data_IF_963858197990
#
_entry.id   IF_963858197990
#
_cell.length_a   1.000
_cell.length_b   1.000
_cell.length_c   1.000
_cell.angle_alpha   90.00
_cell.angle_beta   90.00
_cell.angle_gamma   90.00
#
_symmetry.space_group_name_H-M   'P 1'
#
loop_
_entity.id
_entity.type
_entity.pdbx_description
1 polymer ?
#
# COMPACT_ATOMS: atom_id res chain seq x y z
N UNK A 1 18.26 4.48 -2.49
CA UNK A 1 19.09 4.44 -1.13
C UNK A 1 18.05 3.53 -0.78
N UNK A 2 18.42 2.18 -0.79
CA UNK A 2 17.21 0.96 -0.61
C UNK A 2 17.39 0.18 0.90
N UNK A 3 17.21 1.12 1.83
CA UNK A 3 16.67 0.28 3.28
C UNK A 3 15.89 -1.17 3.32
N UNK A 4 16.46 -2.13 3.71
CA UNK A 4 15.87 -3.67 3.84
C UNK A 4 14.36 -3.25 4.61
N UNK A 5 13.50 -4.04 3.69
CA UNK A 5 12.05 -3.56 4.62
C UNK A 5 12.06 -4.99 5.16
N UNK A 6 11.00 -5.19 6.14
CA UNK A 6 10.85 -6.20 6.75
C UNK A 6 9.44 -6.10 7.21
N UNK A 7 8.64 -7.58 6.94
CA UNK A 7 7.03 -7.17 7.66
C UNK A 7 6.94 -6.64 9.14
N UNK A 8 5.98 -5.82 9.36
CA UNK A 8 5.99 -5.70 10.91
C UNK A 8 5.11 -6.99 11.68
N UNK A 9 4.76 -7.98 10.94
CA UNK A 9 4.18 -8.92 11.72
C UNK A 9 5.16 -10.08 12.91
N UNK A 10 6.78 -9.56 12.19
CA UNK A 10 7.42 -10.09 13.26
C UNK A 10 8.02 -9.38 14.38
N UNK A 11 7.51 -8.05 14.62
CA UNK A 11 7.23 -6.99 15.52
C UNK A 11 6.51 -8.21 16.39
N UNK A 12 5.20 -8.29 16.42
CA UNK A 12 3.87 -8.93 17.05
C UNK A 12 4.41 -10.45 17.49
N UNK A 13 5.42 -10.98 16.51
CA UNK A 13 6.00 -12.22 17.11
C UNK A 13 6.89 -12.12 17.98
N UNK A 14 7.44 -11.04 17.88
CA UNK A 14 8.84 -10.99 19.20
C UNK A 14 7.99 -10.44 20.43
N UNK A 15 6.91 -9.67 20.51
CA UNK A 15 6.71 -9.12 21.72
C UNK A 15 6.08 -10.23 22.40
N UNK A 16 5.21 -11.71 21.84
CA UNK A 16 4.47 -12.46 22.11
C UNK A 16 5.38 -13.51 22.68
N UNK A 17 6.75 -13.50 21.52
CA UNK A 17 7.64 -14.39 22.49
C UNK A 17 8.39 -13.97 23.47
N UNK A 18 9.06 -12.48 23.64
CA UNK A 18 9.52 -11.82 24.86
C UNK A 18 8.76 -11.70 25.96
N UNK A 19 7.27 -10.95 25.92
CA UNK A 19 6.85 -10.53 27.05
C UNK A 19 5.50 -11.33 27.15
N UNK A 20 5.17 -12.26 26.54
CA UNK A 20 4.17 -13.13 26.64
C UNK A 20 2.69 -12.75 26.58
N UNK A 21 2.74 -11.53 25.38
CA UNK A 21 1.39 -10.84 25.30
C UNK A 21 0.55 -11.45 23.67
N UNK A 22 -0.41 -10.96 23.88
CA UNK A 22 -1.53 -11.13 22.57
C UNK A 22 -2.28 -10.31 22.27
N UNK A 23 -2.17 -9.84 21.06
CA UNK A 23 -2.39 -8.54 20.15
C UNK A 23 -3.47 -9.19 19.21
N UNK A 24 -4.84 -8.51 19.01
CA UNK A 24 -5.38 -8.64 18.01
C UNK A 24 -4.85 -8.21 16.40
N UNK A 25 -4.96 -8.57 15.36
CA UNK A 25 -4.13 -8.63 14.26
C UNK A 25 -4.58 -7.06 13.55
N UNK A 26 -5.98 -6.68 13.61
CA UNK A 26 -6.68 -5.39 13.66
C UNK A 26 -5.98 -3.88 14.36
N UNK A 27 -5.73 -4.80 16.32
CA UNK A 27 -5.16 -3.26 16.86
C UNK A 27 -3.66 -3.34 16.18
N UNK A 28 -2.71 -4.81 16.26
CA UNK A 28 -1.36 -4.66 16.29
C UNK A 28 -1.38 -3.71 14.74
N UNK A 29 -2.36 -4.09 13.53
CA UNK A 29 -1.82 -2.86 12.62
C UNK A 29 -2.05 -1.80 12.98
N UNK A 30 -2.96 -1.37 13.59
CA UNK A 30 -3.33 0.03 13.73
C UNK A 30 -2.25 0.73 15.15
N UNK A 31 -1.64 0.12 15.80
CA UNK A 31 -0.42 0.61 16.66
C UNK A 31 0.64 0.21 16.11
N UNK A 32 0.97 -0.13 14.91
CA UNK A 32 2.18 -0.06 14.36
C UNK A 32 1.79 0.98 13.19
N UNK A 33 1.10 1.58 12.58
CA UNK A 33 0.81 3.02 11.74
C UNK A 33 0.49 3.98 12.64
N UNK A 34 0.01 4.31 13.63
CA UNK A 34 0.17 5.11 14.55
C UNK A 34 1.59 5.27 15.37
N UNK A 35 2.75 4.01 15.30
CA UNK A 35 4.38 4.07 15.43
C UNK A 35 5.07 4.74 14.63
N UNK A 36 4.69 4.10 13.13
CA UNK A 36 5.05 4.71 12.13
C UNK A 36 5.03 6.57 11.83
N UNK A 37 3.90 6.45 12.23
CA UNK A 37 3.49 8.41 11.93
C UNK A 37 4.93 8.52 12.85
N UNK A 38 4.40 8.55 14.40
CA UNK A 38 5.31 9.12 15.45
C UNK A 38 6.68 9.15 14.96
N UNK A 39 7.32 8.38 14.60
CA UNK A 39 8.80 8.34 14.33
C UNK A 39 9.19 9.28 13.28
N UNK A 40 8.19 9.69 12.46
CA UNK A 40 8.18 10.27 11.19
C UNK A 40 8.63 9.52 10.07
N UNK A 41 8.89 8.46 9.62
CA UNK A 41 9.27 7.69 8.78
C UNK A 41 8.86 6.43 8.35
N UNK A 42 8.23 6.68 6.94
CA UNK A 42 7.75 5.67 6.54
C UNK A 42 8.71 4.64 5.33
N UNK A 43 8.53 3.37 4.30
CA UNK A 43 8.90 2.51 3.32
C UNK A 43 8.59 3.51 2.02
N UNK A 44 7.92 4.12 2.08
CA UNK A 44 7.36 4.77 0.92
C UNK A 44 6.04 4.13 -0.13
N UNK A 45 4.85 4.43 -0.62
CA UNK A 45 4.30 4.13 -1.80
C UNK A 45 5.02 3.39 -2.84
N UNK A 46 4.79 2.54 -3.26
CA UNK A 46 5.13 1.90 -4.62
C UNK A 46 3.64 1.60 -5.36
N UNK A 47 4.00 1.89 -6.83
CA UNK A 47 3.21 1.72 -7.86
C UNK A 47 2.88 -0.03 -7.81
N UNK A 48 1.51 -0.51 -8.04
CA UNK A 48 0.89 -1.79 -8.14
C UNK A 48 -0.40 -1.58 -9.19
N UNK A 49 0.12 -2.93 -10.16
CA UNK A 49 -0.50 -2.96 -11.04
C UNK A 49 -1.98 -4.46 -10.29
N UNK A 50 -2.89 -3.95 -10.75
CA UNK A 50 -3.83 -5.59 -10.02
C UNK A 50 -4.87 -5.72 -11.10
N UNK A 51 -5.24 -7.43 -11.44
CA UNK A 51 -6.12 -7.42 -12.31
C UNK A 51 -7.84 -7.74 -11.28
N UNK A 52 -8.25 -6.81 -11.42
CA UNK A 52 -9.96 -6.90 -11.02
C UNK A 52 -11.28 -7.13 -12.18
N UNK A 53 -12.06 -8.11 -10.72
CA UNK A 53 -13.35 -8.60 -11.86
C UNK A 53 -14.16 -7.34 -11.15
N UNK A 54 -14.82 -6.84 -12.18
CA UNK A 54 -16.18 -5.76 -12.43
C UNK A 54 -17.36 -6.64 -11.80
N UNK A 55 -17.65 -6.49 -10.62
CA UNK A 55 -18.92 -6.50 -10.34
C UNK A 55 -20.52 -5.50 -10.24
N UNK A 56 -21.34 -6.01 -10.55
CA UNK A 56 -22.80 -4.93 -11.09
C UNK A 56 -21.78 -3.39 -10.78
N UNK A 57 -20.97 -3.40 -12.21
CA UNK A 57 -20.57 -2.22 -12.94
C UNK A 57 -19.83 -1.62 -11.55
N UNK A 58 -19.40 -1.82 -10.92
CA UNK A 58 -17.87 -1.62 -9.59
C UNK A 58 -16.71 -2.42 -10.10
N UNK A 59 -15.67 -1.55 -9.40
CA UNK A 59 -14.76 -1.67 -9.61
C UNK A 59 -13.84 -1.90 -7.83
N UNK A 60 -13.76 -3.20 -7.69
CA UNK A 60 -13.59 -3.43 -5.92
C UNK A 60 -12.15 -2.29 -5.96
N UNK A 61 -12.30 -2.30 -4.92
CA UNK A 61 -10.94 -0.88 -3.93
C UNK A 61 -9.98 -2.22 -3.68
N UNK A 62 -8.89 -2.53 -4.12
CA UNK A 62 -7.90 -2.89 -2.84
C UNK A 62 -7.54 -3.31 -1.42
N UNK A 63 -7.03 -3.55 -0.76
CA UNK A 63 -6.67 -3.02 0.61
C UNK A 63 -5.74 -2.10 0.72
N UNK A 64 -4.86 -2.53 0.26
CA UNK A 64 -3.71 -1.88 0.15
C UNK A 64 -3.70 0.07 -0.83
N UNK A 65 -4.48 0.17 -1.50
CA UNK A 65 -4.91 1.12 -1.97
C UNK A 65 -4.82 2.58 -1.74
N UNK A 66 -3.93 3.37 -1.87
CA UNK A 66 -3.74 4.87 -1.04
C UNK A 66 -4.43 6.05 -2.75
N UNK A 67 -3.82 5.38 -3.86
CA UNK A 67 -4.34 6.62 -4.83
C UNK A 67 -4.57 6.13 -6.20
N UNK A 68 -5.42 6.67 -7.18
CA UNK A 68 -5.36 5.95 -8.37
C UNK A 68 -4.82 6.69 -9.53
N UNK A 69 -3.81 5.82 -9.94
CA UNK A 69 -2.98 6.49 -11.40
C UNK A 69 -4.09 6.47 -12.34
N UNK A 70 -4.28 5.39 -12.76
CA UNK A 70 -5.52 5.26 -14.06
C UNK A 70 -5.94 3.46 -14.14
N UNK A 71 -6.73 3.32 -15.02
CA UNK A 71 -7.48 2.13 -15.26
C UNK A 71 -7.47 1.39 -16.31
N UNK A 72 -7.08 0.39 -16.81
CA UNK A 72 -6.91 -0.21 -18.30
C UNK A 72 -7.40 -0.99 -18.82
N UNK A 73 -8.65 -0.84 -19.78
CA UNK A 73 -9.66 -2.31 -20.14
C UNK A 73 -9.34 -2.54 -21.28
N UNK A 74 -9.17 -3.27 -21.94
CA UNK A 74 -9.28 -3.66 -23.20
C UNK A 74 -7.88 -3.33 -24.10
N UNK A 75 -6.92 -3.04 -23.18
CA UNK A 75 -5.98 -2.17 -23.73
C UNK A 75 -5.51 -0.55 -24.13
N UNK A 76 -6.52 -0.22 -23.37
CA UNK A 76 -6.90 1.60 -23.20
C UNK A 76 -7.04 1.98 -21.66
N UNK A 77 -6.81 3.01 -21.73
CA UNK A 77 -6.74 3.97 -20.58
C UNK A 77 -8.23 4.50 -20.32
N UNK A 78 -9.26 3.64 -19.06
CA UNK A 78 -10.05 4.38 -19.18
C UNK A 78 -10.50 5.94 -19.32
N UNK A 79 -11.37 6.39 -19.12
CA UNK A 79 -11.46 8.17 -19.29
C UNK A 79 -12.71 8.14 -18.18
N UNK A 80 -12.06 9.48 -17.35
CA UNK A 80 -12.85 9.76 -16.49
C UNK A 80 -14.49 10.15 -16.95
N UNK A 81 -15.55 9.66 -16.41
CA UNK A 81 -16.74 9.99 -16.78
C UNK A 81 -17.64 10.19 -15.80
N UNK A 82 -18.57 11.19 -16.00
CA UNK A 82 -19.59 11.09 -15.09
C UNK A 82 -20.84 10.41 -15.38
N UNK A 83 -21.44 9.78 -14.55
CA UNK A 83 -22.64 9.25 -14.86
C UNK A 83 -23.85 9.39 -15.42
N UNK A 84 -24.45 10.65 -15.81
CA UNK A 84 -24.74 11.28 -16.91
C UNK A 84 -23.95 11.52 -18.26
N UNK A 85 -24.48 10.61 -19.56
CA UNK A 85 -24.10 10.97 -20.68
C UNK A 85 -23.75 11.70 -21.45
N UNK A 86 -23.21 12.93 -20.74
CA UNK A 86 -23.37 14.57 -21.35
C UNK A 86 -21.55 15.22 -21.16
N UNK A 87 -20.38 14.60 -20.74
CA UNK A 87 -19.54 15.33 -21.39
C UNK A 87 -18.43 14.60 -20.79
N UNK A 88 -18.10 13.57 -21.90
CA UNK A 88 -16.68 13.61 -21.99
C UNK A 88 -15.92 14.54 -21.75
N UNK A 89 -15.50 15.04 -20.45
CA UNK A 89 -14.50 16.16 -20.47
C UNK A 89 -13.25 16.11 -21.83
N UNK A 90 -12.92 16.70 -22.43
CA UNK A 90 -11.87 16.55 -23.61
C UNK A 90 -10.79 16.70 -22.20
N UNK A 91 -10.37 15.31 -21.75
CA UNK A 91 -9.01 15.00 -21.00
C UNK A 91 -8.13 15.20 -21.90
N UNK A 92 -7.64 16.25 -22.33
CA UNK A 92 -6.58 15.75 -23.22
C UNK A 92 -5.35 14.87 -22.58
N UNK A 93 -5.06 14.52 -21.55
CA UNK A 93 -4.18 13.53 -20.97
C UNK A 93 -4.63 11.98 -21.80
N UNK A 94 -5.83 11.85 -22.66
CA UNK A 94 -5.99 10.58 -23.46
C UNK A 94 -5.17 10.94 -25.00
N UNK A 95 -3.89 12.15 -24.86
CA UNK A 95 -3.74 11.89 -26.03
C UNK A 95 -2.15 11.51 -26.03
N UNK A 96 -1.73 10.63 -24.76
CA UNK A 96 -0.77 10.08 -25.18
C UNK A 96 -0.85 8.51 -24.79
N UNK A 97 -1.87 7.59 -25.30
CA UNK A 97 -2.74 6.61 -24.98
C UNK A 97 -1.48 4.96 -25.64
N UNK A 98 -0.52 5.28 -25.88
CA UNK A 98 0.40 4.08 -25.65
C UNK A 98 0.80 3.37 -24.46
N UNK A 99 0.01 3.10 -24.03
CA UNK A 99 -0.31 1.84 -23.02
C UNK A 99 1.01 1.16 -22.42
N UNK A 100 1.51 0.80 -23.67
CA UNK A 100 2.83 0.05 -23.74
C UNK A 100 3.71 0.85 -23.74
N UNK A 101 3.97 2.19 -24.47
CA UNK A 101 4.53 3.61 -23.50
C UNK A 101 4.64 3.86 -22.21
N UNK A 102 4.02 4.00 -21.48
CA UNK A 102 4.02 4.11 -20.08
C UNK A 102 3.99 3.30 -19.18
N UNK A 103 3.76 1.63 -19.58
CA UNK A 103 4.21 0.99 -18.98
C UNK A 103 5.63 0.48 -19.04
N UNK A 104 6.23 0.69 -20.35
CA UNK A 104 7.68 0.52 -20.21
C UNK A 104 8.37 1.69 -19.92
N UNK A 105 7.70 2.98 -19.82
CA UNK A 105 8.49 4.14 -18.72
C UNK A 105 8.36 3.88 -17.86
N UNK A 106 7.51 3.44 -17.17
CA UNK A 106 7.66 3.09 -15.30
C UNK A 106 8.30 2.14 -14.99
N UNK A 107 8.65 1.38 -15.78
CA UNK A 107 9.20 -0.05 -15.77
C UNK A 107 10.77 0.58 -16.02
N UNK A 108 11.04 1.37 -16.66
CA UNK A 108 12.31 1.58 -17.16
C UNK A 108 12.88 2.81 -15.89
N UNK A 109 11.96 3.36 -15.25
CA UNK A 109 12.23 3.87 -13.83
C UNK A 109 12.49 3.05 -12.75
N UNK A 110 11.98 2.01 -12.79
CA UNK A 110 11.52 0.95 -11.51
C UNK A 110 12.99 -0.12 -11.63
N UNK A 111 13.79 0.14 -13.13
CA UNK A 111 14.86 -0.63 -13.44
C UNK A 111 15.88 0.22 -12.88
N UNK A 112 15.97 1.12 -13.10
CA UNK A 112 17.19 2.08 -12.86
C UNK A 112 17.06 2.69 -11.45
N UNK A 113 16.16 1.99 -10.51
CA UNK A 113 16.03 2.85 -9.58
C UNK A 113 16.82 1.16 -8.55
N UNK A 114 15.86 0.31 -8.72
CA UNK A 114 16.36 -1.51 -8.13
C UNK A 114 17.74 -1.28 -8.09
N UNK A 115 18.25 -1.15 -9.13
CA UNK A 115 19.70 -1.39 -9.85
C UNK A 115 20.57 -0.74 -9.67
N UNK A 116 20.93 -0.10 -9.02
CA UNK A 116 22.48 1.01 -8.59
C UNK A 116 23.29 0.11 -8.18
N UNK A 117 23.27 -1.30 -7.35
CA UNK A 117 23.68 -1.96 -6.55
C UNK A 117 23.80 -3.09 -6.30
N UNK A 118 23.52 -4.06 -7.96
CA UNK A 118 23.10 -5.65 -8.03
C UNK A 118 24.37 -6.31 -8.50
N UNK A 119 24.51 -7.24 -8.62
CA UNK A 119 25.28 -8.56 -9.22
C UNK A 119 24.91 -8.41 -11.11
N UNK A 120 25.68 -8.49 -11.57
CA UNK A 120 24.94 -8.63 -12.65
C UNK A 120 24.31 -9.62 -13.20
N UNK A 121 24.15 -10.72 -12.82
CA UNK A 121 23.02 -11.70 -13.06
C UNK A 121 21.64 -11.76 -11.85
N UNK A 122 21.94 -11.22 -11.19
CA UNK A 122 20.30 -10.74 -10.21
C UNK A 122 19.77 -9.60 -11.18
N UNK A 123 20.21 -9.02 -12.11
CA UNK A 123 19.80 -7.66 -12.97
C UNK A 123 19.48 -8.34 -13.98
N UNK A 124 19.99 -9.58 -15.19
CA UNK A 124 19.55 -10.16 -15.91
C UNK A 124 18.42 -10.75 -15.31
N UNK A 125 17.81 -11.64 -14.36
CA UNK A 125 17.14 -12.06 -13.53
C UNK A 125 15.67 -11.12 -13.49
N UNK A 126 16.00 -9.85 -13.11
CA UNK A 126 14.65 -8.79 -12.84
C UNK A 126 14.54 -8.25 -14.48
N UNK A 127 15.27 -8.10 -15.11
CA UNK A 127 15.00 -7.89 -16.37
C UNK A 127 14.47 -9.05 -17.19
N UNK A 128 14.16 -9.64 -17.25
CA UNK A 128 13.63 -11.22 -17.65
C UNK A 128 12.47 -11.55 -17.08
N UNK A 129 12.43 -11.36 -16.02
CA UNK A 129 11.24 -11.38 -15.41
C UNK A 129 10.40 -10.07 -15.50
N UNK A 130 10.85 -9.06 -15.87
CA UNK A 130 10.11 -7.72 -16.18
C UNK A 130 9.49 -8.11 -17.81
N UNK A 131 10.31 -8.52 -18.56
CA UNK A 131 10.12 -8.51 -19.98
C UNK A 131 8.84 -9.56 -20.19
N UNK A 132 8.92 -10.88 -19.16
CA UNK A 132 7.85 -11.69 -19.12
C UNK A 132 7.04 -10.86 -18.92
N UNK A 133 6.20 -9.82 -18.16
CA UNK A 133 5.71 -8.93 -17.35
C UNK A 133 4.91 -8.51 -18.57
N UNK A 134 6.13 -7.92 -19.20
CA UNK A 134 5.71 -6.77 -20.47
C UNK A 134 4.74 -7.92 -21.25
N UNK A 135 5.34 -9.05 -21.96
CA UNK A 135 4.56 -9.51 -23.25
C UNK A 135 3.55 -10.59 -22.81
N UNK A 136 3.45 -10.59 -21.33
CA UNK A 136 2.42 -10.91 -20.97
C UNK A 136 0.88 -10.11 -20.62
N UNK A 137 1.10 -8.62 -20.53
CA UNK A 137 0.00 -7.63 -20.62
C UNK A 137 0.46 -7.63 -22.10
N UNK A 138 0.87 -7.17 -22.74
CA UNK A 138 0.50 -6.94 -24.08
C UNK A 138 -0.29 -8.07 -24.85
N UNK A 139 -0.18 -9.55 -24.92
CA UNK A 139 -1.08 -10.79 -25.13
C UNK A 139 -2.41 -9.95 -24.59
N UNK A 140 -2.33 -9.45 -23.47
CA UNK A 140 -3.83 -9.19 -23.24
C UNK A 140 -4.50 -8.31 -23.50
N UNK A 141 -3.97 -7.46 -24.21
CA UNK A 141 -4.30 -5.83 -24.27
C UNK A 141 -4.54 -5.97 -25.76
N UNK A 142 -4.28 -7.03 -26.47
CA UNK A 142 -4.89 -7.21 -27.72
C UNK A 142 -6.01 -6.96 -28.66
N UNK A 143 -7.05 -6.15 -27.55
CA UNK A 143 -8.45 -6.08 -28.08
C UNK A 143 -8.30 -4.84 -28.50
N UNK A 144 -9.74 -4.91 -30.36
CA UNK A 144 -10.07 -3.39 -30.36
C UNK A 144 -11.09 -2.80 -29.71
N UNK A 145 -10.60 -1.91 -29.30
CA UNK A 145 -11.21 -0.71 -28.10
C UNK A 145 -12.76 0.45 -28.57
N UNK A 146 -13.61 0.34 -27.82
CA UNK A 146 -14.60 0.93 -28.03
C UNK A 146 -14.33 2.31 -27.38
N UNK A 147 -14.50 3.26 -27.87
CA UNK A 147 -13.78 4.77 -27.64
C UNK A 147 -15.11 5.15 -26.22
N UNK A 148 -15.77 4.58 -25.70
CA UNK A 148 -16.97 4.36 -24.95
C UNK A 148 -16.56 4.20 -23.30
N UNK A 149 -15.78 3.36 -22.98
CA UNK A 149 -15.68 2.75 -21.97
C UNK A 149 -14.71 4.19 -21.02
N UNK A 150 -15.82 4.49 -19.52
CA UNK A 150 -15.14 5.18 -18.35
C UNK A 150 -15.45 4.52 -17.17
N UNK A 151 -14.49 5.19 -16.57
CA UNK A 151 -14.96 5.10 -15.02
C UNK A 151 -15.23 6.34 -14.32
N UNK A 152 -15.90 6.37 -13.24
CA UNK A 152 -16.11 7.58 -12.43
C UNK A 152 -16.67 6.92 -10.79
N UNK A 153 -16.24 7.90 -10.11
CA UNK A 153 -15.64 7.95 -8.25
C UNK A 153 -17.23 8.08 -7.81
N UNK A 154 -17.53 6.60 -6.96
CA UNK A 154 -18.80 6.77 -6.74
C UNK A 154 -18.61 7.02 -5.25
N UNK A 155 -19.83 7.85 -4.65
CA UNK A 155 -19.28 8.44 -2.81
C UNK A 155 -18.94 7.36 -2.78
N UNK A 156 -17.90 6.98 -1.61
CA UNK A 156 -17.41 6.06 -0.46
C UNK A 156 -17.67 4.75 -1.09
N UNK A 157 -18.17 4.30 -2.56
CA UNK A 157 -18.10 2.99 -2.37
C UNK A 157 -17.26 2.47 -3.13
N UNK A 158 -16.08 3.16 -3.62
CA UNK A 158 -14.72 3.14 -4.82
C UNK A 158 -15.13 3.68 -6.36
N UNK A 159 -14.80 2.75 -7.25
CA UNK A 159 -15.11 3.79 -9.10
C UNK A 159 -16.07 2.43 -9.50
N UNK A 160 -17.44 3.45 -10.12
CA UNK A 160 -18.20 3.08 -10.41
C UNK A 160 -17.46 2.89 -12.22
N UNK A 161 -18.15 1.72 -13.40
CA UNK A 161 -17.29 1.76 -14.79
C UNK A 161 -18.80 1.11 -15.49
N UNK A 162 -18.88 1.31 -17.26
CA UNK A 162 -19.20 0.77 -18.12
C UNK A 162 -18.51 -0.66 -18.33
N UNK A 163 -17.62 -0.94 -18.32
CA UNK A 163 -16.77 -1.91 -18.55
C UNK A 163 -16.79 -3.28 -17.54
N UNK A 164 -16.80 -4.71 -18.50
CA UNK A 164 -17.68 -5.46 -18.12
C UNK A 164 -16.28 -6.64 -18.23
N UNK A 165 -16.58 -7.72 -17.22
CA UNK A 165 -15.42 -8.21 -16.93
C UNK A 165 -14.22 -8.58 -16.10
N UNK A 166 -13.10 -8.04 -16.66
CA UNK A 166 -11.70 -7.63 -16.17
C UNK A 166 -10.79 -6.38 -16.20
N UNK A 167 -10.82 -5.39 -15.63
CA UNK A 167 -10.14 -4.24 -15.91
C UNK A 167 -8.41 -4.77 -15.15
N UNK A 168 -7.76 -3.47 -15.11
CA UNK A 168 -6.42 -3.34 -14.92
C UNK A 168 -6.35 -2.40 -14.11
N UNK A 169 -5.80 -2.39 -12.65
CA UNK A 169 -5.78 -0.63 -11.92
C UNK A 169 -4.60 -0.86 -11.42
N UNK A 170 -3.78 0.42 -11.94
CA UNK A 170 -2.28 1.48 -11.92
C UNK A 170 -3.09 2.18 -10.71
N UNK A 171 -2.05 1.57 -9.57
CA UNK A 171 -2.91 2.52 -7.97
C UNK A 171 -1.04 2.60 -7.41
N UNK A 172 -1.12 3.37 -6.58
CA UNK A 172 -0.59 3.93 -5.40
C UNK A 172 -0.96 2.85 -3.93
N UNK A 173 0.29 2.21 -3.71
CA UNK A 173 -0.30 0.89 -2.48
C UNK A 173 0.81 1.12 -1.27
N UNK A 174 0.15 1.08 -0.53
CA UNK A 174 1.37 0.39 0.85
C UNK A 174 1.91 -0.57 0.49
N UNK A 175 3.00 -0.52 0.99
CA UNK A 175 3.70 -2.06 0.78
C UNK A 175 3.23 -2.00 2.36
N UNK A 176 2.78 -3.94 1.68
CA UNK A 176 2.22 -4.65 2.99
C UNK A 176 2.93 -6.03 2.39
N UNK A 177 2.58 -7.09 3.60
CA UNK A 177 2.95 -8.17 3.68
C UNK A 177 1.57 -9.07 3.02
N UNK A 178 1.65 -10.28 2.19
CA UNK A 178 0.75 -10.88 1.87
C UNK A 178 -0.17 -11.16 2.98
N UNK A 179 -0.56 -10.89 4.10
CA UNK A 179 -0.94 -11.22 5.17
C UNK A 179 -1.44 -9.60 5.92
N UNK A 180 -1.48 -8.64 4.88
CA UNK A 180 -1.85 -6.98 4.90
C UNK A 180 -1.39 -6.63 5.98
N UNK A 181 -0.18 -6.62 6.87
CA UNK A 181 0.96 -6.11 7.40
C UNK A 181 1.81 -4.64 6.81
N UNK A 182 2.08 -3.63 7.64
CA UNK A 182 2.58 -2.79 6.55
C UNK A 182 4.36 -3.72 7.02
N UNK A 183 4.78 -3.84 5.88
CA UNK A 183 6.40 -3.50 6.03
C UNK A 183 7.07 -2.53 6.72
N UNK A 184 7.92 -2.70 7.13
CA UNK A 184 8.69 -1.29 8.37
C UNK A 184 10.39 -1.36 7.81
N UNK A 185 10.78 -0.64 8.14
CA UNK A 185 12.36 -0.52 7.76
C UNK A 185 13.07 -1.48 8.62
N UNK A 186 13.83 -2.20 8.53
CA UNK A 186 14.46 -2.88 8.53
C UNK A 186 16.03 -2.57 9.74
N UNK A 187 15.61 -1.44 10.29
CA UNK A 187 16.99 -0.86 11.12
C UNK A 187 16.47 -1.35 12.60
N UNK A 188 17.02 -1.86 13.52
CA UNK A 188 17.09 -2.15 14.89
C UNK A 188 16.32 -1.32 15.94
N UNK A 189 16.74 0.30 15.64
CA UNK A 189 16.14 1.39 16.31
C UNK A 189 14.91 1.50 15.70
N UNK A 190 14.38 1.50 14.70
CA UNK A 190 13.04 1.27 14.02
C UNK A 190 12.04 0.73 14.56
N UNK A 191 12.62 -1.16 14.46
CA UNK A 191 12.12 -2.01 14.89
C UNK A 191 11.87 -1.93 16.36
N UNK A 192 12.37 -1.67 17.01
CA UNK A 192 12.68 -1.24 18.94
C UNK A 192 11.17 -0.59 19.18
N UNK A 193 11.62 0.69 18.57
CA UNK A 193 10.44 2.00 18.55
C UNK A 193 8.85 1.64 18.09
N UNK A 194 9.06 0.62 17.58
CA UNK A 194 7.45 -0.37 16.63
C UNK A 194 6.80 -1.04 18.02
N UNK A 195 8.00 -1.60 17.98
CA UNK A 195 7.59 -2.53 19.76
C UNK A 195 7.28 -2.12 20.51
N UNK A 196 8.29 -1.25 21.24
CA UNK A 196 7.73 -0.56 22.54
C UNK A 196 6.51 0.43 22.09
N UNK A 197 6.27 1.03 21.22
CA UNK A 197 4.67 1.43 21.05
C UNK A 197 3.84 0.86 21.01
N UNK A 198 4.10 -0.29 20.22
CA UNK A 198 2.84 -1.52 20.48
C UNK A 198 2.40 -1.79 21.91
N UNK A 199 3.98 -1.86 22.61
CA UNK A 199 3.51 -2.50 23.97
C UNK A 199 2.69 -1.16 24.46
N UNK A 200 3.08 0.22 24.43
CA UNK A 200 2.91 0.74 25.31
C UNK A 200 0.67 1.30 24.97
N UNK A 201 0.52 0.94 23.66
CA UNK A 201 -0.72 1.26 23.35
C UNK A 201 -1.81 -0.38 23.97
N UNK A 202 -0.91 -1.70 23.63
CA UNK A 202 -1.49 -2.44 24.74
C UNK A 202 -1.67 -2.37 26.19
N UNK A 203 -0.63 -1.74 27.18
CA UNK A 203 -0.71 -1.36 28.04
C UNK A 203 -2.15 -0.38 28.38
N UNK A 204 -2.03 0.43 27.52
CA UNK A 204 -2.97 2.13 27.59
C UNK A 204 -4.35 1.70 27.00
N UNK A 205 -4.46 0.51 26.49
CA UNK A 205 -5.96 -0.41 26.37
C UNK A 205 -6.08 -1.33 27.85
N UNK A 206 -5.76 -0.97 28.77
CA UNK A 206 -5.81 -1.93 29.91
C UNK A 206 -5.40 -3.37 30.09
N UNK A 207 -4.51 -3.61 29.64
CA UNK A 207 -3.63 -4.61 29.59
C UNK A 207 -2.67 -4.72 30.53
N UNK A 208 -3.11 -5.24 31.79
CA UNK A 208 -2.15 -5.43 32.69
C UNK A 208 -0.98 -6.71 33.02
N UNK A 209 0.31 -6.03 32.21
CA UNK A 209 1.77 -6.77 32.53
C UNK A 209 2.19 -7.51 33.60
N UNK A 210 2.12 -8.49 34.55
CA UNK A 210 2.62 -9.09 35.56
C UNK A 210 3.95 -8.48 35.82
N UNK A 211 4.68 -8.17 34.96
CA UNK A 211 6.19 -7.44 35.50
C UNK A 211 6.73 -6.33 35.08
N UNK A 212 5.58 -5.53 34.08
CA UNK A 212 5.71 -4.06 33.21
C UNK A 212 5.01 -3.50 33.76
N UNK A 213 5.40 -2.11 34.37
CA UNK A 213 4.57 -1.05 34.23
C UNK A 213 3.92 0.27 33.32
N UNK A 214 3.20 0.87 33.44
CA UNK A 214 2.29 1.75 32.51
C UNK A 214 3.88 2.92 31.84
N UNK A 215 4.35 3.44 33.33
CA UNK A 215 5.36 4.98 33.32
C UNK A 215 6.32 4.25 33.01
N UNK A 216 7.09 3.14 33.06
CA UNK A 216 8.64 2.35 32.58
C UNK A 216 8.42 2.08 31.45
N UNK A 217 7.11 1.27 30.60
CA UNK A 217 7.11 1.51 29.26
C UNK A 217 6.64 2.96 28.35
N UNK A 218 6.07 3.45 28.95
CA UNK A 218 6.20 4.68 28.52
C UNK A 218 7.43 5.85 27.91
N UNK A 219 8.44 5.52 29.15
CA UNK A 219 9.25 6.04 28.79
C UNK A 219 10.15 5.58 28.27
N UNK A 220 10.28 4.43 28.14
CA UNK A 220 11.04 3.54 27.26
C UNK A 220 10.70 3.24 25.58
N UNK A 221 9.79 3.66 25.58
CA UNK A 221 8.54 4.04 24.29
C UNK A 221 9.19 5.74 23.79
N UNK A 222 9.17 6.31 24.66
CA UNK A 222 9.26 7.42 23.99
C UNK A 222 11.21 7.57 23.71
N UNK A 223 11.61 7.19 24.49
CA UNK A 223 13.19 7.12 24.32
C UNK A 223 13.48 6.26 22.89
N UNK A 224 12.93 5.15 23.06
CA UNK A 224 13.12 4.65 21.56
C UNK A 224 12.37 5.43 20.12
N UNK A 225 11.03 6.00 19.98
CA UNK A 225 10.98 6.47 19.24
C UNK A 225 12.00 8.02 18.79
N UNK A 226 11.95 8.77 19.74
CA UNK A 226 13.34 9.67 19.72
C UNK A 226 14.31 9.25 18.95
N UNK A 227 14.74 8.00 19.36
CA UNK A 227 16.59 7.31 18.86
C UNK A 227 16.35 7.23 17.36
N UNK A 228 14.73 6.83 16.76
CA UNK A 228 14.24 5.91 15.80
C UNK A 228 14.16 7.48 14.44
N UNK A 229 13.06 8.27 15.37
CA UNK A 229 13.19 9.99 14.85
C UNK A 229 14.27 10.80 14.37
N UNK A 230 15.41 10.74 14.83
CA UNK A 230 16.60 11.37 14.65
C UNK A 230 17.68 10.71 13.52
N UNK A 231 16.80 10.32 12.79
CA UNK A 231 17.76 10.00 11.72
C UNK A 231 17.10 10.93 10.36
N UNK A 232 18.53 11.09 9.26
CA UNK A 232 18.42 12.14 8.83
C UNK A 232 17.89 12.42 7.46
N UNK A 233 16.66 10.97 7.43
CA UNK A 233 15.33 10.99 6.61
C UNK A 233 14.23 11.03 7.49
N UNK A 234 13.41 12.17 7.38
CA UNK A 234 12.19 12.42 8.11
C UNK A 234 11.44 12.46 6.72
N UNK A 235 9.91 12.07 6.85
CA UNK A 235 8.74 12.22 5.89
C UNK A 235 8.97 13.79 6.17
N UNK A 236 8.57 14.53 4.84
CA UNK A 236 7.46 15.76 4.61
C UNK A 236 6.50 15.99 5.39
N UNK A 237 6.07 16.98 6.03
CA UNK A 237 4.41 17.36 6.86
C UNK A 237 3.64 16.83 5.85
N UNK A 238 3.51 17.13 4.62
CA UNK A 238 2.82 16.24 3.18
C UNK A 238 2.98 14.70 3.16
N UNK A 239 3.80 14.54 3.22
CA UNK A 239 3.87 12.89 3.22
C UNK A 239 3.32 12.12 4.75
N UNK A 240 3.61 12.93 5.41
CA UNK A 240 2.60 12.59 6.49
C UNK A 240 1.36 12.35 6.75
N UNK A 241 0.82 13.51 6.38
CA UNK A 241 -0.55 13.52 6.26
C UNK A 241 -1.24 12.74 5.03
N UNK A 242 -0.49 12.80 3.68
CA UNK A 242 -0.40 11.85 3.07
C UNK A 242 -0.90 10.07 3.82
N UNK A 243 0.13 10.14 4.81
CA UNK A 243 0.46 8.76 5.29
C UNK A 243 -1.00 8.78 5.96
N UNK A 244 -1.16 9.20 7.02
CA UNK A 244 -2.02 9.39 8.17
C UNK A 244 -3.83 9.57 7.57
N UNK A 245 -3.67 10.01 6.49
CA UNK A 245 -5.00 10.27 5.71
C UNK A 245 -5.35 8.84 4.50
N UNK A 246 -4.52 8.29 4.79
CA UNK A 246 -4.73 6.66 3.47
C UNK A 246 -4.30 5.87 4.58
N UNK A 247 -4.08 5.79 5.98
CA UNK A 247 -3.62 4.95 6.73
C UNK A 247 -5.18 4.51 7.30
N UNK A 248 -5.76 5.85 7.65
CA UNK A 248 -6.97 5.75 8.43
C UNK A 248 -7.98 4.80 7.14
N UNK A 249 -7.95 5.05 5.64
CA UNK A 249 -8.73 4.46 5.18
C UNK A 249 -8.27 2.66 4.38
N UNK A 250 -7.17 2.59 5.05
CA UNK A 250 -7.02 1.24 4.67
C UNK A 250 -7.01 0.33 5.78
N UNK A 251 -7.06 0.79 7.33
CA UNK A 251 -7.81 0.20 8.55
C UNK A 251 -9.04 0.13 8.25
N UNK A 252 -9.86 0.72 7.56
CA UNK A 252 -11.53 0.61 7.65
C UNK A 252 -11.37 -0.24 6.81
N UNK A 253 -10.88 -0.49 5.62
CA UNK A 253 -11.05 -1.90 4.65
C UNK A 253 -10.65 -3.09 5.25
N UNK A 254 -10.02 -2.63 5.98
CA UNK A 254 -9.15 -4.14 6.67
C UNK A 254 -10.29 -4.97 7.78
N UNK A 255 -10.70 -3.62 8.94
CA UNK A 255 -11.58 -4.08 9.34
C UNK A 255 -13.11 -4.35 8.84
N UNK A 256 -13.41 -3.92 7.43
CA UNK A 256 -14.82 -4.44 7.20
C UNK A 256 -14.22 -5.87 6.33
N UNK A 257 -13.78 -6.32 5.91
CA UNK A 257 -13.29 -7.26 5.52
C UNK A 257 -13.11 -8.27 6.61
N UNK A 258 -12.46 -8.10 7.81
CA UNK A 258 -12.88 -9.03 9.23
C UNK A 258 -14.12 -9.13 9.67
N UNK A 259 -15.11 -8.39 9.72
CA UNK A 259 -16.41 -8.48 10.61
C UNK A 259 -17.49 -9.12 9.46
N UNK A 260 -17.29 -9.47 8.12
CA UNK A 260 -18.01 -9.78 6.99
C UNK A 260 -17.24 -11.33 7.59
N UNK A 261 -16.62 -11.89 8.19
CA UNK A 261 -16.19 -13.58 8.05
C UNK A 261 -16.52 -13.45 9.35
N UNK A 262 -16.25 -12.74 10.68
CA UNK A 262 -17.18 -12.79 11.95
C UNK A 262 -18.77 -12.64 12.15
N UNK A 263 -19.46 -12.81 10.97
CA UNK A 263 -20.85 -12.63 10.73
C UNK A 263 -21.09 -13.83 9.95
N UNK A 264 -20.37 -14.94 9.50
CA UNK A 264 -20.74 -15.95 8.88
C UNK A 264 -20.19 -17.60 9.21
#
# INVERSE_FOLDING_TARGET
MNYSSVSSKSIIQRLTSRYGVTISKSDAIDWIGDAIEEIGYHVGFYNKIEKLKVVNYKIPIPCDFVSLNYFIYNGKKLKYGLPDNHTTTRDHSAEYDDVMGLLNANFKLELDDCCVDTNQEEKEYHIETYKKRIAYLESEFKHNPIDKDFYYTNSGQGYGTNATGYVYMFYKAFPLDDDGFPLIINEIKYRNAVMKYVLLCLLSNGYNHPALDYPTVLRESELAISRAANEHFKMTNEQLEDFAGNWTNMLFRIKSTYNYYSNA
#
